data_IF_002881547220
#
_entry.id   IF_002881547220
#
_cell.length_a   1.000
_cell.length_b   1.000
_cell.length_c   1.000
_cell.angle_alpha   90.00
_cell.angle_beta   90.00
_cell.angle_gamma   90.00
#
_symmetry.space_group_name_H-M   'P 1'
#
loop_
_entity.id
_entity.type
_entity.pdbx_description
1 polymer ?
#
# COMPACT_ATOMS: atom_id res chain seq x y z
N UNK A 1 36.74 19.91 -50.96
CA UNK A 1 35.60 19.52 -49.99
C UNK A 1 35.36 18.37 -49.80
N UNK A 2 35.51 17.99 -48.35
CA UNK A 2 34.36 16.06 -48.49
C UNK A 2 33.03 16.12 -47.78
N UNK A 3 32.29 15.95 -48.43
CA UNK A 3 31.02 15.74 -48.19
C UNK A 3 30.94 14.36 -47.04
N UNK A 4 31.00 14.48 -46.07
CA UNK A 4 31.04 13.45 -44.73
C UNK A 4 28.86 13.03 -44.86
N UNK A 5 28.78 12.34 -45.50
CA UNK A 5 27.22 12.10 -45.11
C UNK A 5 27.07 11.24 -43.62
N UNK A 6 26.63 11.86 -42.62
CA UNK A 6 26.23 11.27 -41.70
C UNK A 6 24.94 10.52 -41.88
N UNK A 7 25.11 8.99 -41.79
CA UNK A 7 23.83 8.37 -42.07
C UNK A 7 23.53 8.32 -40.16
N UNK A 8 22.85 8.92 -39.07
CA UNK A 8 22.08 8.38 -38.68
C UNK A 8 21.44 7.11 -38.52
N UNK A 9 21.43 5.97 -37.52
CA UNK A 9 21.08 4.47 -37.35
C UNK A 9 18.81 5.68 -37.04
N UNK A 10 18.24 5.36 -37.91
CA UNK A 10 17.06 5.68 -37.51
C UNK A 10 16.90 4.02 -36.63
N UNK A 11 16.69 4.12 -35.26
CA UNK A 11 16.01 2.80 -34.86
C UNK A 11 14.57 3.14 -35.22
N UNK A 12 14.30 2.37 -35.91
CA UNK A 12 12.42 2.51 -36.56
C UNK A 12 11.98 1.35 -36.16
N UNK A 13 12.04 0.82 -35.03
CA UNK A 13 11.13 0.36 -33.64
C UNK A 13 9.56 1.13 -33.39
N UNK A 14 9.20 1.86 -34.42
CA UNK A 14 7.96 2.32 -34.36
C UNK A 14 6.65 1.25 -33.87
N UNK A 15 6.81 1.47 -32.13
CA UNK A 15 5.72 0.56 -31.71
C UNK A 15 4.58 0.76 -32.57
N UNK A 16 3.59 -0.37 -32.72
CA UNK A 16 2.22 -0.26 -33.51
C UNK A 16 1.45 0.44 -32.42
N UNK A 17 0.37 1.01 -33.03
CA UNK A 17 -0.98 1.27 -31.99
C UNK A 17 -1.38 0.06 -31.18
N UNK A 18 -1.44 -1.12 -32.20
CA UNK A 18 -1.48 -2.14 -31.42
C UNK A 18 -0.80 -2.89 -30.15
N UNK A 19 0.40 -2.38 -30.20
CA UNK A 19 1.68 -2.99 -29.31
C UNK A 19 1.66 -1.65 -28.05
N UNK A 20 0.89 -0.64 -28.27
CA UNK A 20 0.94 0.47 -27.57
C UNK A 20 -0.47 0.16 -26.99
N UNK A 21 -1.59 -0.32 -27.17
CA UNK A 21 -2.42 -0.54 -26.34
C UNK A 21 -2.49 -1.56 -25.81
N UNK A 22 -1.66 -2.60 -26.08
CA UNK A 22 -1.77 -3.90 -25.06
C UNK A 22 -0.57 -3.89 -23.78
N UNK A 23 0.36 -2.51 -24.30
CA UNK A 23 1.55 -2.39 -22.82
C UNK A 23 0.24 -1.41 -22.44
N UNK A 24 -0.61 -0.81 -22.69
CA UNK A 24 -1.65 0.23 -21.72
C UNK A 24 -2.06 -0.75 -20.64
N UNK A 25 -2.96 -1.63 -21.42
CA UNK A 25 -3.81 -2.92 -20.96
C UNK A 25 -2.92 -4.08 -19.91
N UNK A 26 -1.37 -4.32 -20.32
CA UNK A 26 -0.65 -4.70 -18.94
C UNK A 26 -0.58 -3.91 -18.01
N UNK A 27 0.07 -2.91 -18.28
CA UNK A 27 0.07 -1.57 -16.83
C UNK A 27 -1.12 -1.47 -16.16
N UNK A 28 -2.32 -1.64 -17.03
CA UNK A 28 -3.68 -1.36 -15.97
C UNK A 28 -3.99 -2.65 -15.55
N UNK A 29 -3.66 -3.80 -15.68
CA UNK A 29 -3.63 -4.82 -14.86
C UNK A 29 -2.69 -5.20 -14.03
N UNK A 30 -1.51 -5.02 -14.46
CA UNK A 30 -0.34 -4.61 -13.16
C UNK A 30 -1.23 -3.63 -11.73
N UNK A 31 -1.64 -2.23 -12.30
CA UNK A 31 -1.76 -1.71 -11.51
C UNK A 31 -3.41 -1.99 -10.57
N UNK A 32 -4.34 -2.89 -11.36
CA UNK A 32 -5.11 -3.80 -10.54
C UNK A 32 -4.85 -4.53 -9.67
N UNK A 33 -3.54 -5.45 -10.16
CA UNK A 33 -3.05 -6.32 -9.10
C UNK A 33 -2.60 -5.91 -7.99
N UNK A 34 -1.81 -4.08 -7.88
CA UNK A 34 -1.37 -3.82 -6.72
C UNK A 34 -2.29 -3.00 -6.08
N UNK A 35 -3.19 -2.47 -6.35
CA UNK A 35 -4.44 -2.49 -5.64
C UNK A 35 -4.92 -3.22 -4.89
N UNK A 36 -5.11 -4.71 -4.95
CA UNK A 36 -5.49 -5.83 -4.54
C UNK A 36 -4.74 -6.36 -3.38
N UNK A 37 -3.35 -5.89 -4.10
CA UNK A 37 -2.07 -6.49 -2.60
C UNK A 37 -1.99 -5.07 -1.70
N UNK A 38 -2.00 -4.06 -1.50
CA UNK A 38 -2.30 -2.95 -0.73
C UNK A 38 -3.99 -3.53 -0.12
N UNK A 39 -4.69 -3.54 -0.89
CA UNK A 39 -6.14 -3.66 0.17
C UNK A 39 -5.92 -4.78 0.86
N UNK A 40 -5.39 -5.92 0.89
CA UNK A 40 -5.05 -7.58 1.52
C UNK A 40 -3.93 -6.73 2.72
N UNK A 41 -3.22 -6.36 2.27
CA UNK A 41 -1.89 -5.33 3.60
C UNK A 41 -2.45 -4.76 4.22
N UNK A 42 -2.96 -3.66 3.74
CA UNK A 42 -4.38 -2.56 4.63
C UNK A 42 -5.46 -3.24 5.50
N UNK A 43 -5.90 -4.51 5.15
CA UNK A 43 -7.16 -5.65 5.98
C UNK A 43 -6.17 -6.10 6.92
N UNK A 44 -4.91 -6.72 6.66
CA UNK A 44 -3.80 -7.27 7.43
C UNK A 44 -3.65 -5.95 8.81
N UNK A 45 -3.43 -4.88 8.69
CA UNK A 45 -3.11 -4.27 9.68
C UNK A 45 -4.28 -3.65 10.35
N UNK A 46 -5.38 -3.41 9.91
CA UNK A 46 -6.62 -3.01 10.41
C UNK A 46 -7.08 -4.04 11.37
N UNK A 47 -6.60 -5.32 11.50
CA UNK A 47 -6.85 -6.64 12.01
C UNK A 47 -6.54 -6.73 12.89
N UNK A 48 -5.06 -6.38 12.98
CA UNK A 48 -3.97 -6.14 14.29
C UNK A 48 -4.39 -5.20 15.26
N UNK A 49 -4.29 -4.01 14.30
CA UNK A 49 -4.92 -2.56 14.98
C UNK A 49 -6.04 -2.38 15.89
N UNK A 50 -7.06 -3.31 15.62
CA UNK A 50 -8.45 -3.94 16.22
C UNK A 50 -7.91 -4.36 17.65
N UNK A 51 -6.78 -5.85 17.07
CA UNK A 51 -6.45 -6.41 18.51
C UNK A 51 -5.90 -5.82 19.42
N UNK A 52 -4.83 -4.81 19.04
CA UNK A 52 -4.30 -3.85 19.92
C UNK A 52 -5.13 -2.99 20.85
N UNK A 53 -6.24 -2.43 20.22
CA UNK A 53 -6.81 -1.63 20.65
C UNK A 53 -8.04 -2.47 22.19
N UNK A 54 -8.51 -3.31 21.61
CA UNK A 54 -8.84 -4.59 22.43
C UNK A 54 -7.93 -4.90 23.47
N UNK A 55 -6.94 -5.14 23.28
CA UNK A 55 -6.06 -5.45 24.20
C UNK A 55 -5.68 -4.54 25.32
N UNK A 56 -5.86 -3.07 24.77
CA UNK A 56 -5.61 -1.69 25.29
C UNK A 56 -7.17 -1.51 26.16
N UNK A 57 -7.87 -1.65 25.61
CA UNK A 57 -9.23 -1.75 26.38
C UNK A 57 -9.18 -2.94 27.71
N UNK A 58 -8.93 -3.90 27.99
CA UNK A 58 -8.51 -4.51 28.39
C UNK A 58 -7.64 -4.12 29.74
N UNK A 59 -6.42 -4.05 29.28
CA UNK A 59 -5.74 -3.57 30.07
C UNK A 59 -6.39 -2.38 31.15
N UNK A 60 -6.71 -1.39 30.33
CA UNK A 60 -7.44 -0.55 31.33
C UNK A 60 -8.29 -0.38 32.47
N UNK A 61 -9.48 -1.73 31.71
CA UNK A 61 -10.66 -2.31 32.74
C UNK A 61 -9.61 -2.76 33.85
N UNK A 62 -9.10 -3.81 33.88
CA UNK A 62 -7.94 -4.62 34.53
C UNK A 62 -7.22 -3.23 35.73
N UNK A 63 -6.92 -2.43 35.20
CA UNK A 63 -6.28 -1.59 36.39
C UNK A 63 -7.25 -0.57 36.79
N UNK A 64 -8.18 0.11 36.34
CA UNK A 64 -9.75 0.38 36.82
C UNK A 64 -10.45 -0.58 38.02
N UNK A 65 -10.11 -2.00 37.72
CA UNK A 65 -10.69 -2.85 38.95
C UNK A 65 -9.96 -2.74 40.13
N UNK A 66 -8.20 -3.12 39.17
CA UNK A 66 -7.59 -2.84 40.72
C UNK A 66 -7.30 -1.72 41.70
N UNK A 67 -7.83 -0.38 41.16
CA UNK A 67 -7.78 0.60 41.82
C UNK A 67 -8.90 0.97 42.82
N UNK A 68 -9.85 0.20 41.85
CA UNK A 68 -11.04 0.06 43.13
C UNK A 68 -11.07 -0.89 44.56
N UNK A 69 -9.99 -1.78 43.90
CA UNK A 69 -9.63 -2.72 45.53
C UNK A 69 -8.87 -1.98 46.84
N UNK A 70 -9.45 -1.77 47.71
CA UNK A 70 -8.81 -1.17 48.81
C UNK A 70 -7.57 -2.00 49.36
N UNK A 71 -7.37 -3.12 48.82
CA UNK A 71 -5.97 -3.37 49.56
C UNK A 71 -5.13 -4.02 47.78
N UNK A 72 -4.24 -3.88 47.68
CA UNK A 72 -3.41 -4.15 46.65
C UNK A 72 -3.40 -5.56 46.55
N UNK A 73 -3.69 -6.16 45.69
CA UNK A 73 -4.05 -7.79 45.52
C UNK A 73 -3.05 -8.08 44.59
N UNK A 74 -1.84 -8.89 45.06
CA UNK A 74 -0.84 -9.28 44.05
C UNK A 74 -1.00 -10.22 42.48
N UNK A 75 -2.06 -10.87 43.03
CA UNK A 75 -2.72 -11.33 41.35
C UNK A 75 -3.00 -10.71 40.36
N UNK A 76 -3.76 -9.37 40.73
CA UNK A 76 -3.91 -8.57 39.77
C UNK A 76 -2.96 -7.83 39.21
N UNK A 77 -1.98 -7.28 39.73
CA UNK A 77 -0.95 -6.52 39.51
C UNK A 77 0.46 -7.52 38.20
N UNK A 78 0.44 -9.18 38.61
CA UNK A 78 0.88 -10.35 37.65
C UNK A 78 -0.24 -10.16 36.48
N UNK A 79 -1.39 -10.06 36.84
CA UNK A 79 -2.43 -10.04 35.27
C UNK A 79 -2.32 -8.84 34.48
N UNK A 80 -2.01 -7.72 35.08
CA UNK A 80 -2.13 -6.48 34.19
C UNK A 80 -0.76 -6.66 33.50
N UNK A 81 0.77 -6.87 34.32
CA UNK A 81 2.20 -7.59 33.72
C UNK A 81 1.86 -8.11 32.44
N UNK A 82 1.20 -9.37 32.91
CA UNK A 82 0.89 -10.61 31.79
C UNK A 82 0.49 -10.02 30.82
N UNK A 83 -0.64 -9.24 30.55
CA UNK A 83 -1.39 -8.11 29.51
C UNK A 83 -0.95 -7.59 28.74
N UNK A 84 -0.13 -6.47 29.59
CA UNK A 84 1.03 -5.46 29.31
C UNK A 84 2.09 -6.03 28.43
N UNK A 85 2.57 -7.18 28.84
CA UNK A 85 3.36 -7.99 27.94
C UNK A 85 3.16 -8.28 26.79
N UNK A 86 1.84 -9.24 26.84
CA UNK A 86 1.08 -9.01 25.84
C UNK A 86 0.58 -7.96 24.36
N UNK A 87 0.56 -7.15 24.94
CA UNK A 87 0.33 -5.63 24.24
C UNK A 87 1.23 -5.41 23.90
N UNK A 88 2.56 -5.54 24.21
CA UNK A 88 3.80 -5.15 23.61
C UNK A 88 4.47 -6.14 22.41
N UNK A 89 3.63 -7.67 22.97
CA UNK A 89 4.26 -8.05 21.66
C UNK A 89 3.06 -7.57 20.44
N UNK A 90 2.21 -7.63 20.54
CA UNK A 90 1.33 -7.05 19.66
C UNK A 90 1.48 -6.47 18.49
N UNK A 91 2.31 -4.94 19.47
CA UNK A 91 2.77 -3.67 18.71
C UNK A 91 4.08 -4.04 18.09
N UNK A 92 4.81 -4.82 18.51
CA UNK A 92 6.22 -5.54 18.11
C UNK A 92 5.39 -6.09 16.56
N UNK A 93 4.61 -6.80 16.62
CA UNK A 93 4.02 -7.88 15.42
C UNK A 93 3.25 -6.37 14.47
N UNK A 94 2.88 -5.36 14.66
CA UNK A 94 2.20 -5.08 14.09
C UNK A 94 3.82 -3.77 13.22
N UNK A 95 4.47 -3.56 13.25
CA UNK A 95 5.46 -3.36 12.88
C UNK A 95 5.65 -4.05 11.78
N UNK A 96 5.91 -4.86 11.19
CA UNK A 96 6.33 -5.18 10.24
C UNK A 96 4.86 -5.29 8.90
N UNK A 97 3.44 -5.95 9.23
CA UNK A 97 2.44 -5.29 8.44
C UNK A 97 2.37 -3.52 8.19
N UNK A 98 2.91 -3.10 9.02
CA UNK A 98 2.74 -1.05 8.54
C UNK A 98 3.71 -0.98 7.05
N UNK A 99 4.90 -2.03 7.47
CA UNK A 99 5.97 -1.88 6.48
C UNK A 99 5.19 -2.12 5.23
N UNK A 100 4.63 -3.22 4.97
CA UNK A 100 4.20 -3.95 4.30
C UNK A 100 3.10 -3.49 3.16
N UNK A 101 1.86 -2.65 4.00
CA UNK A 101 1.37 -1.68 3.66
C UNK A 101 1.78 -0.58 3.30
N UNK A 102 3.20 0.26 3.77
CA UNK A 102 3.48 0.87 2.96
C UNK A 102 4.22 0.73 1.71
N UNK A 103 4.77 -0.32 1.47
CA UNK A 103 5.09 -0.45 0.27
C UNK A 103 4.08 -1.02 -0.66
N UNK A 104 3.12 -1.58 -0.69
CA UNK A 104 2.57 -1.93 -1.30
C UNK A 104 1.85 -0.50 -1.92
N UNK A 105 1.43 -0.10 -1.13
CA UNK A 105 0.69 1.11 -1.39
C UNK A 105 1.80 2.23 -2.37
N UNK A 106 3.26 2.29 -1.84
CA UNK A 106 4.05 2.81 -3.10
C UNK A 106 3.89 2.12 -4.28
N UNK A 107 4.23 0.59 -4.38
CA UNK A 107 3.89 0.40 -5.16
C UNK A 107 2.69 0.28 -6.23
N UNK A 108 1.77 0.09 -5.62
CA UNK A 108 0.43 0.63 -6.14
C UNK A 108 0.39 2.06 -6.71
N UNK A 109 0.90 3.24 -6.34
CA UNK A 109 1.18 4.28 -6.76
C UNK A 109 2.02 4.84 -8.01
N UNK A 110 3.10 3.78 -7.94
CA UNK A 110 3.87 3.82 -8.84
C UNK A 110 3.33 2.83 -10.14
N UNK A 111 2.73 1.90 -9.70
CA UNK A 111 1.75 1.38 -10.87
C UNK A 111 0.73 2.29 -11.63
N UNK A 112 0.26 2.86 -10.60
CA UNK A 112 -0.67 3.73 -11.33
C UNK A 112 -0.40 5.21 -12.45
N UNK A 113 0.85 5.47 -12.15
CA UNK A 113 1.79 6.81 -12.74
C UNK A 113 2.13 6.10 -13.86
N UNK A 114 2.64 4.25 -14.15
CA UNK A 114 2.80 4.50 -15.27
C UNK A 114 2.31 3.95 -15.92
N UNK A 115 1.08 3.63 -15.52
CA UNK A 115 -0.05 3.07 -16.56
C UNK A 115 -0.96 4.50 -17.17
N UNK A 116 -0.60 5.62 -16.52
CA UNK A 116 -1.42 6.41 -16.82
C UNK A 116 -0.57 7.98 -17.38
N UNK A 117 0.90 7.83 -17.23
CA UNK A 117 1.68 8.47 -18.29
C UNK A 117 1.84 8.06 -19.60
N UNK A 118 1.67 6.17 -19.65
CA UNK A 118 1.25 5.57 -21.03
C UNK A 118 0.25 5.74 -21.54
N UNK A 119 -0.62 6.21 -21.02
CA UNK A 119 -1.78 6.30 -21.36
C UNK A 119 -2.04 7.37 -22.11
N UNK A 120 -1.63 8.44 -21.33
CA UNK A 120 -1.36 10.07 -21.59
C UNK A 120 -0.10 10.11 -23.07
N UNK A 121 0.78 9.58 -23.29
CA UNK A 121 1.60 9.81 -24.37
C UNK A 121 1.14 9.24 -25.40
N UNK A 122 0.71 8.25 -25.25
CA UNK A 122 -0.12 7.63 -26.50
C UNK A 122 -1.23 8.17 -26.75
N UNK A 123 -1.72 9.24 -26.17
CA UNK A 123 -2.75 10.35 -26.93
C UNK A 123 -4.33 9.42 -26.23
N UNK A 124 -4.35 7.72 -25.99
CA UNK A 124 -5.18 6.71 -25.78
C UNK A 124 -6.13 7.51 -24.76
N UNK A 125 -5.28 8.04 -23.79
CA UNK A 125 -6.38 8.70 -22.66
C UNK A 125 -6.03 10.15 -22.80
N UNK A 126 -6.73 11.48 -22.01
CA UNK A 126 -6.52 12.79 -21.75
C UNK A 126 -7.12 12.87 -20.17
N UNK A 127 -6.99 14.09 -20.16
CA UNK A 127 -7.63 14.74 -18.96
C UNK A 127 -8.78 15.79 -19.23
N UNK A 128 -9.64 16.06 -18.53
CA UNK A 128 -11.13 16.89 -18.67
C UNK A 128 -11.77 17.12 -17.73
N UNK A 129 -11.54 18.06 -17.39
CA UNK A 129 -12.88 18.70 -16.19
C UNK A 129 -11.87 17.84 -14.72
N UNK A 130 -10.45 17.35 -14.98
CA UNK A 130 -10.56 16.72 -13.46
C UNK A 130 -10.41 15.40 -14.00
N UNK A 131 -11.13 14.63 -14.95
CA UNK A 131 -11.71 13.50 -14.55
C UNK A 131 -10.54 12.63 -16.32
N UNK A 132 -10.12 11.74 -16.19
CA UNK A 132 -9.78 10.61 -16.88
C UNK A 132 -10.79 10.06 -17.96
N UNK A 133 -10.27 10.69 -19.34
CA UNK A 133 -11.42 9.92 -20.41
C UNK A 133 -10.67 9.49 -21.09
N UNK A 134 -10.63 8.02 -21.95
CA UNK A 134 -10.32 7.30 -22.88
C UNK A 134 -10.86 7.38 -24.44
N UNK A 135 -9.93 7.38 -25.01
CA UNK A 135 -9.98 7.86 -26.47
C UNK A 135 -10.54 6.21 -26.73
N UNK A 136 -12.02 6.19 -27.92
CA UNK A 136 -11.97 4.56 -28.09
C UNK A 136 -10.84 4.54 -29.53
#
# INVERSE_FOLDING_TARGET
MAKTKVTAPQNTHVESKADIKKKIQLLGDEYITAIKDHQKASNDVRRIQSQQKESEKKIQRLKALHQMHQKPKPAFQKKIQEKEEAHKKIQKQLKKPLKVEESANDAMEEAEVCWKFEAMCSGEAYQEDGQWKWRE
#
